data_IF_273261708435
#
_entry.id   IF_273261708435
#
_cell.length_a   1.000
_cell.length_b   1.000
_cell.length_c   1.000
_cell.angle_alpha   90.00
_cell.angle_beta   90.00
_cell.angle_gamma   90.00
#
_symmetry.space_group_name_H-M   'P 1'
#
loop_
_entity.id
_entity.type
_entity.pdbx_description
1 polymer ?
#
# COMPACT_ATOMS: atom_id res chain seq x y z
N UNK A 1 -10.01 35.92 -37.97
CA UNK A 1 -9.99 36.48 -36.45
C UNK A 1 -9.92 35.37 -35.86
N UNK A 2 -8.83 34.42 -35.01
CA UNK A 2 -8.59 33.44 -34.36
C UNK A 2 -9.09 34.21 -33.37
N UNK A 3 -10.07 33.83 -32.41
CA UNK A 3 -10.68 34.66 -31.22
C UNK A 3 -9.67 34.24 -29.93
N UNK A 4 -8.75 35.08 -29.99
CA UNK A 4 -7.64 35.11 -28.69
C UNK A 4 -8.66 34.94 -27.16
N UNK A 5 -9.42 35.15 -27.12
CA UNK A 5 -10.10 35.03 -26.06
C UNK A 5 -10.87 33.46 -25.41
N UNK A 6 -11.12 32.47 -27.22
CA UNK A 6 -11.71 31.11 -26.98
C UNK A 6 -10.39 30.76 -26.48
N UNK A 7 -8.90 30.50 -26.94
CA UNK A 7 -7.68 30.32 -27.07
C UNK A 7 -7.13 30.15 -25.72
N UNK A 8 -7.49 31.47 -24.98
CA UNK A 8 -7.36 31.59 -23.20
C UNK A 8 -8.21 30.89 -22.23
N UNK A 9 -9.41 30.65 -22.70
CA UNK A 9 -10.57 30.15 -22.26
C UNK A 9 -10.33 28.31 -22.42
N UNK A 10 -9.85 28.09 -23.53
CA UNK A 10 -9.73 26.38 -23.71
C UNK A 10 -8.39 26.51 -23.12
N UNK A 11 -7.22 27.14 -22.68
CA UNK A 11 -6.00 26.72 -22.16
C UNK A 11 -6.19 26.51 -20.75
N UNK A 12 -7.10 27.54 -19.89
CA UNK A 12 -7.37 27.39 -18.87
C UNK A 12 -8.21 26.19 -18.33
N UNK A 13 -9.10 26.08 -19.15
CA UNK A 13 -9.92 24.58 -18.90
C UNK A 13 -8.77 23.35 -18.89
N UNK A 14 -8.25 22.65 -20.13
CA UNK A 14 -6.83 21.98 -20.22
C UNK A 14 -6.08 22.04 -19.02
N UNK A 15 -5.89 23.07 -18.28
CA UNK A 15 -5.21 23.56 -17.13
C UNK A 15 -5.77 23.02 -16.28
N UNK A 16 -6.73 23.09 -16.18
CA UNK A 16 -7.74 22.78 -15.15
C UNK A 16 -7.96 21.46 -14.69
N UNK A 17 -7.98 20.73 -16.32
CA UNK A 17 -8.33 19.33 -16.20
C UNK A 17 -7.18 18.61 -16.06
N UNK A 18 -6.02 19.25 -16.56
CA UNK A 18 -4.80 18.30 -16.09
C UNK A 18 -4.30 18.35 -14.46
N UNK A 19 -4.79 19.33 -13.86
CA UNK A 19 -5.28 18.97 -12.22
C UNK A 19 -5.80 18.35 -11.80
N UNK A 20 -6.46 18.26 -12.05
CA UNK A 20 -7.77 17.16 -11.72
C UNK A 20 -7.40 16.08 -12.28
N UNK A 21 -6.83 15.25 -13.23
CA UNK A 21 -6.22 14.61 -13.53
C UNK A 21 -5.17 13.75 -12.44
N UNK A 22 -4.39 14.68 -12.64
CA UNK A 22 -3.06 14.32 -11.31
C UNK A 22 -3.96 14.51 -10.05
N UNK A 23 -4.50 15.11 -9.50
CA UNK A 23 -5.48 14.95 -8.14
C UNK A 23 -6.16 13.49 -7.72
N UNK A 24 -7.03 13.14 -9.17
CA UNK A 24 -7.56 11.92 -9.21
C UNK A 24 -6.08 10.47 -8.89
N UNK A 25 -5.63 10.70 -9.97
CA UNK A 25 -4.45 9.80 -9.84
C UNK A 25 -3.82 9.87 -8.95
N UNK A 26 -3.18 10.73 -7.77
CA UNK A 26 -2.88 10.47 -6.73
C UNK A 26 -3.37 9.97 -6.01
N UNK A 27 -4.92 9.77 -5.71
CA UNK A 27 -6.12 9.82 -4.40
C UNK A 27 -6.16 7.83 -4.76
N UNK A 28 -6.09 7.47 -6.12
CA UNK A 28 -6.06 6.48 -6.78
C UNK A 28 -5.46 5.58 -6.81
N UNK A 29 -4.10 6.03 -6.65
CA UNK A 29 -2.67 5.37 -6.06
C UNK A 29 -2.51 5.09 -4.83
N UNK A 30 -2.75 6.12 -3.95
CA UNK A 30 -2.64 5.70 -2.86
C UNK A 30 -3.90 4.58 -1.86
N UNK A 31 -5.22 4.42 -2.44
CA UNK A 31 -5.96 3.24 -2.21
C UNK A 31 -5.63 2.44 -2.63
N UNK A 32 -5.28 2.21 -4.13
CA UNK A 32 -4.30 0.82 -4.73
C UNK A 32 -3.16 0.36 -3.67
N UNK A 33 -2.21 1.47 -2.85
CA UNK A 33 -1.25 0.90 -2.30
C UNK A 33 -2.05 0.42 -0.63
N UNK A 34 -2.89 1.11 -0.44
CA UNK A 34 -3.70 -0.06 0.52
C UNK A 34 -4.32 -0.91 0.35
N UNK A 35 -4.84 -1.38 -0.64
CA UNK A 35 -5.11 -2.78 -1.30
C UNK A 35 -3.91 -3.83 -1.65
N UNK A 36 -2.82 -3.30 -1.78
CA UNK A 36 -1.95 -3.79 -1.62
C UNK A 36 -1.34 -4.23 -1.08
N UNK A 37 -1.53 -3.66 0.12
CA UNK A 37 -1.45 -3.78 1.84
C UNK A 37 -2.24 -4.99 2.43
N UNK A 38 -3.49 -4.77 2.18
CA UNK A 38 -4.54 -5.47 2.56
C UNK A 38 -5.07 -6.46 1.45
N UNK A 39 -4.68 -6.89 0.33
CA UNK A 39 -5.52 -8.08 0.09
C UNK A 39 -6.63 -7.88 -0.55
N UNK A 40 -7.32 -6.99 -0.40
CA UNK A 40 -8.78 -6.23 -0.86
C UNK A 40 -9.20 -6.97 -2.73
N UNK A 41 -9.94 -7.67 -2.47
CA UNK A 41 -10.02 -8.16 -3.76
C UNK A 41 -11.52 -7.61 -4.44
N UNK A 42 -11.47 -7.80 -5.61
CA UNK A 42 -12.44 -7.22 -6.85
C UNK A 42 -13.08 -8.86 -7.39
N UNK A 43 -14.59 -8.99 -7.49
CA UNK A 43 -15.01 -10.01 -8.62
C UNK A 43 -13.92 -9.73 -10.03
N UNK A 44 -14.10 -10.99 -10.75
CA UNK A 44 -14.04 -10.31 -12.43
C UNK A 44 -14.54 -9.48 -12.96
N UNK A 45 -16.05 -9.35 -13.07
CA UNK A 45 -16.84 -8.42 -12.96
C UNK A 45 -16.80 -6.57 -12.85
N UNK A 46 -16.55 -6.69 -11.63
CA UNK A 46 -16.05 -5.71 -11.04
C UNK A 46 -14.98 -4.85 -11.03
N UNK A 47 -13.71 -5.82 -11.39
CA UNK A 47 -12.61 -5.47 -11.72
C UNK A 47 -12.46 -4.62 -13.25
N UNK A 48 -13.11 -5.71 -13.93
CA UNK A 48 -13.46 -5.24 -15.37
C UNK A 48 -13.79 -4.15 -15.69
N UNK A 49 -15.34 -3.49 -14.54
CA UNK A 49 -15.83 -2.18 -14.95
C UNK A 49 -14.91 -1.45 -14.00
N UNK A 50 -13.99 -1.58 -13.30
CA UNK A 50 -13.61 -0.30 -12.49
C UNK A 50 -12.00 -0.02 -13.35
N UNK A 51 -11.32 -1.04 -14.05
CA UNK A 51 -10.05 -1.06 -14.43
C UNK A 51 -10.19 -0.72 -15.97
N UNK A 52 -10.90 -1.69 -16.64
CA UNK A 52 -11.15 -1.30 -18.13
C UNK A 52 -12.17 0.03 -18.52
N UNK A 53 -12.97 -0.11 -18.18
CA UNK A 53 -13.83 0.89 -18.65
C UNK A 53 -13.83 2.76 -18.18
N UNK A 54 -12.82 2.14 -16.98
CA UNK A 54 -11.98 3.64 -16.36
C UNK A 54 -11.01 3.92 -17.13
N UNK A 55 -11.27 5.48 -17.70
CA UNK A 55 -9.58 5.89 -18.29
C UNK A 55 -8.46 6.07 -17.33
N UNK A 56 -8.79 6.47 -15.93
CA UNK A 56 -7.61 6.47 -14.81
C UNK A 56 -7.39 5.78 -14.61
N UNK A 57 -8.26 4.58 -14.23
CA UNK A 57 -7.80 3.03 -13.31
C UNK A 57 -7.47 2.21 -14.28
N UNK A 58 -7.47 2.42 -15.99
CA UNK A 58 -7.08 1.44 -17.01
C UNK A 58 -5.49 1.47 -17.39
N UNK A 59 -5.19 3.08 -16.88
CA UNK A 59 -3.43 3.15 -16.67
C UNK A 59 -2.83 2.65 -15.81
N UNK A 60 -3.45 2.07 -14.38
CA UNK A 60 -3.04 1.58 -13.56
C UNK A 60 -3.30 -0.29 -13.26
N UNK A 61 -4.09 -0.71 -14.49
CA UNK A 61 -4.31 -1.86 -14.41
C UNK A 61 -2.99 -2.64 -15.31
N UNK A 62 -2.55 -1.19 -16.54
CA UNK A 62 -1.57 -1.90 -17.17
C UNK A 62 -0.19 -2.21 -16.76
N UNK A 63 0.16 -1.40 -16.04
CA UNK A 63 1.13 -0.94 -14.97
C UNK A 63 1.59 -2.00 -13.93
N UNK A 64 0.82 -3.03 -13.10
CA UNK A 64 0.38 -3.23 -11.88
C UNK A 64 0.31 -4.84 -12.45
N UNK A 65 0.89 -5.78 -11.38
CA UNK A 65 0.74 -7.46 -11.77
C UNK A 65 -0.52 -7.82 -11.15
N UNK A 66 -1.62 -8.53 -11.46
CA UNK A 66 -2.77 -9.13 -10.96
C UNK A 66 -2.47 -10.47 -10.72
N UNK A 67 -3.28 -10.82 -10.25
CA UNK A 67 -3.29 -12.56 -9.03
C UNK A 67 -5.41 -12.45 -9.33
N UNK A 68 -5.16 -13.62 -9.68
CA UNK A 68 -6.81 -14.96 -9.00
C UNK A 68 -6.42 -15.57 -8.06
N UNK A 69 -7.21 -15.26 -7.21
CA UNK A 69 -6.74 -15.79 -5.58
C UNK A 69 -8.32 -16.83 -5.35
N UNK A 70 -7.84 -17.91 -4.63
CA UNK A 70 -9.01 -19.23 -4.64
C UNK A 70 -8.57 -19.65 -2.79
N UNK A 71 -9.54 -19.15 -2.16
CA UNK A 71 -9.29 -19.21 -0.39
C UNK A 71 -8.25 -18.34 0.05
N UNK A 72 -7.53 -17.29 -0.29
CA UNK A 72 -6.97 -16.16 0.29
C UNK A 72 -5.56 -16.97 -0.56
N UNK A 73 -5.13 -17.92 -1.34
CA UNK A 73 -4.05 -18.45 -2.23
C UNK A 73 -3.79 -17.85 -3.37
N UNK A 74 -2.95 -17.22 -4.11
CA UNK A 74 -2.82 -17.18 -5.43
C UNK A 74 -3.02 -18.53 -6.37
N UNK A 75 -3.65 -18.55 -7.33
CA UNK A 75 -3.78 -19.87 -7.93
C UNK A 75 -3.33 -18.97 -9.40
N UNK A 76 -3.53 -18.09 -9.90
CA UNK A 76 -2.59 -17.58 -11.08
C UNK A 76 -2.24 -16.06 -11.12
N UNK A 77 -0.95 -15.90 -12.09
CA UNK A 77 -0.98 -14.07 -11.95
C UNK A 77 -0.98 -13.65 -13.98
N UNK A 78 -1.26 -12.50 -13.83
CA UNK A 78 -1.70 -12.35 -15.31
C UNK A 78 -1.20 -10.56 -15.09
N UNK A 79 -0.89 -9.64 -16.29
CA UNK A 79 -1.17 -8.69 -16.80
C UNK A 79 -1.82 -8.56 -17.42
N UNK A 80 -2.37 -7.14 -17.45
CA UNK A 80 -3.51 -6.79 -18.31
C UNK A 80 -2.59 -5.52 -19.71
N UNK A 81 -3.36 -5.63 -21.08
CA UNK A 81 -2.23 -5.65 -22.04
C UNK A 81 -3.43 -4.10 -22.65
N UNK A 82 -2.65 -3.23 -23.38
CA UNK A 82 -3.58 -1.73 -23.45
C UNK A 82 -4.30 -1.78 -24.58
N UNK A 83 -4.00 -3.47 -25.32
CA UNK A 83 -4.77 -3.39 -26.22
C UNK A 83 -6.61 -4.55 -26.03
N UNK A 84 -6.34 -4.70 -24.33
CA UNK A 84 -7.24 -5.11 -23.50
C UNK A 84 -7.16 -6.94 -23.49
N UNK A 85 -6.32 -7.17 -23.99
CA UNK A 85 -5.74 -8.62 -23.67
C UNK A 85 -5.21 -8.61 -22.22
N UNK A 86 -4.44 -9.90 -21.93
CA UNK A 86 -3.90 -10.35 -20.65
C UNK A 86 -2.81 -11.39 -21.13
N UNK A 87 -2.07 -11.07 -20.84
CA UNK A 87 -0.51 -12.37 -20.31
C UNK A 87 -0.21 -12.69 -18.88
N UNK A 88 0.56 -13.71 -19.15
CA UNK A 88 0.75 -14.22 -17.92
C UNK A 88 2.47 -14.07 -17.52
N UNK A 89 2.53 -14.40 -16.48
CA UNK A 89 4.39 -14.51 -16.40
C UNK A 89 5.39 -14.34 -17.48
N UNK A 90 4.92 -15.69 -18.30
CA UNK A 90 5.77 -16.41 -18.99
C UNK A 90 5.37 -15.67 -20.87
N UNK A 91 4.97 -14.24 -20.12
CA UNK A 91 4.46 -13.52 -21.23
C UNK A 91 3.26 -14.39 -22.89
N UNK A 92 2.48 -15.46 -22.09
CA UNK A 92 1.59 -16.17 -23.16
C UNK A 92 0.13 -15.58 -22.69
N UNK A 93 -0.51 -15.32 -23.56
CA UNK A 93 -1.79 -15.37 -23.75
C UNK A 93 -2.43 -15.57 -22.27
N UNK A 94 -3.38 -15.12 -21.78
CA UNK A 94 -4.20 -15.19 -20.50
C UNK A 94 -5.27 -15.13 -20.83
N UNK A 95 -6.42 -16.10 -20.06
CA UNK A 95 -8.01 -16.14 -20.37
C UNK A 95 -7.86 -16.13 -18.72
N UNK A 96 -8.89 -14.41 -18.39
CA UNK A 96 -9.19 -14.56 -16.73
C UNK A 96 -10.72 -14.91 -17.00
N UNK A 97 -10.19 -15.99 -15.64
CA UNK A 97 -11.85 -16.60 -15.55
C UNK A 97 -13.12 -15.66 -15.14
N UNK A 98 -14.36 -16.10 -15.69
CA UNK A 98 -15.55 -15.03 -15.24
C UNK A 98 -15.90 -14.91 -14.13
N UNK A 99 -15.16 -15.89 -13.10
CA UNK A 99 -16.02 -16.36 -11.84
C UNK A 99 -14.26 -16.62 -11.18
N UNK A 100 -13.93 -15.21 -10.51
CA UNK A 100 -12.25 -14.71 -10.27
C UNK A 100 -12.74 -13.65 -8.97
N UNK A 101 -11.80 -14.36 -8.14
CA UNK A 101 -11.48 -12.89 -7.03
C UNK A 101 -10.36 -12.53 -7.10
N UNK A 102 -9.89 -11.11 -7.77
CA UNK A 102 -8.60 -10.10 -8.60
C UNK A 102 -8.17 -9.65 -7.21
N UNK A 103 -6.72 -9.76 -6.77
CA UNK A 103 -6.13 -8.60 -6.07
C UNK A 103 -5.14 -8.03 -7.03
N UNK A 104 -4.05 -7.20 -6.56
CA UNK A 104 -2.82 -6.74 -6.54
C UNK A 104 -1.93 -8.06 -6.07
N UNK A 105 -0.98 -8.97 -6.90
CA UNK A 105 0.10 -9.52 -6.73
C UNK A 105 0.95 -8.80 -5.61
N UNK A 106 1.34 -9.66 -4.35
CA UNK A 106 2.11 -9.24 -3.40
C UNK A 106 3.27 -10.03 -3.28
N UNK A 107 4.29 -9.78 -3.47
CA UNK A 107 5.91 -10.55 -3.65
C UNK A 107 5.68 -11.81 -2.38
N UNK A 108 5.12 -12.03 -1.40
CA UNK A 108 4.95 -12.43 -0.65
C UNK A 108 4.12 -13.81 -0.55
N UNK A 109 3.35 -13.73 -1.73
CA UNK A 109 2.36 -14.42 -2.18
C UNK A 109 2.62 -15.70 -3.12
N UNK A 110 3.22 -14.97 -3.79
CA UNK A 110 4.31 -16.16 -5.28
C UNK A 110 5.28 -16.59 -4.91
N UNK A 111 5.42 -17.48 -5.72
CA UNK A 111 6.87 -18.13 -5.49
C UNK A 111 8.55 -16.99 -6.21
N UNK A 112 9.76 -17.05 -5.57
CA UNK A 112 10.36 -15.98 -6.03
C UNK A 112 10.89 -16.33 -7.91
N UNK A 113 10.54 -17.98 -8.17
CA UNK A 113 10.55 -17.64 -9.46
C UNK A 113 9.59 -16.64 -10.54
N UNK A 114 8.45 -17.30 -9.90
CA UNK A 114 7.49 -16.25 -10.54
C UNK A 114 7.42 -15.01 -10.50
N UNK A 115 7.97 -14.28 -9.51
CA UNK A 115 8.40 -12.54 -9.15
C UNK A 115 9.64 -12.66 -10.24
N UNK A 116 10.72 -13.33 -10.41
CA UNK A 116 12.04 -12.77 -11.48
C UNK A 116 11.06 -12.83 -12.37
N UNK A 117 10.29 -13.56 -13.11
CA UNK A 117 9.55 -13.40 -14.23
C UNK A 117 8.77 -12.18 -14.36
N UNK A 118 8.11 -12.23 -13.98
CA UNK A 118 7.22 -10.21 -13.84
C UNK A 118 7.94 -9.39 -13.47
N UNK A 119 9.46 -9.23 -12.63
CA UNK A 119 10.27 -8.31 -13.12
C UNK A 119 11.14 -8.33 -14.26
N UNK A 120 11.41 -9.05 -14.95
CA UNK A 120 11.83 -9.28 -15.81
C UNK A 120 11.56 -8.91 -17.21
N UNK A 121 9.83 -9.30 -17.01
CA UNK A 121 9.08 -9.00 -17.81
C UNK A 121 8.64 -6.89 -17.98
N UNK A 122 8.20 -6.72 -16.90
CA UNK A 122 8.35 -4.97 -16.16
C UNK A 122 9.65 -4.67 -16.94
N UNK A 123 10.75 -5.08 -16.69
CA UNK A 123 12.64 -4.56 -17.54
C UNK A 123 12.28 -4.62 -18.99
N UNK A 124 12.22 -5.22 -19.42
CA UNK A 124 12.19 -5.61 -20.77
C UNK A 124 11.06 -4.79 -21.71
N UNK A 125 9.86 -4.37 -21.23
CA UNK A 125 8.57 -3.83 -21.55
C UNK A 125 9.07 -2.30 -21.04
N UNK A 126 9.79 -2.19 -20.39
CA UNK A 126 10.33 -0.79 -19.72
C UNK A 126 9.34 -0.16 -18.83
N UNK A 127 8.39 -0.64 -18.42
CA UNK A 127 7.05 -0.40 -17.59
C UNK A 127 7.29 0.06 -16.28
N UNK A 128 7.33 1.36 -15.99
CA UNK A 128 7.29 1.84 -14.52
C UNK A 128 5.87 1.50 -14.05
N UNK A 129 6.34 0.89 -12.36
CA UNK A 129 5.04 1.08 -11.92
C UNK A 129 4.79 2.04 -10.95
N UNK A 130 3.38 2.66 -10.97
CA UNK A 130 2.52 3.59 -10.36
C UNK A 130 3.40 3.49 -8.66
N UNK A 131 3.83 2.53 -7.90
CA UNK A 131 4.14 2.18 -6.84
C UNK A 131 4.89 1.42 -6.59
N UNK A 132 5.63 0.60 -5.89
CA UNK A 132 6.61 -0.46 -5.49
C UNK A 132 5.69 -1.51 -5.28
N UNK A 133 5.62 -1.99 -6.71
CA UNK A 133 5.23 -3.50 -6.12
C UNK A 133 5.80 -4.66 -6.32
N UNK A 134 6.63 -4.94 -7.25
CA UNK A 134 7.33 -6.17 -7.59
C UNK A 134 8.54 -6.26 -6.42
N UNK A 135 9.04 -4.66 -6.38
CA UNK A 135 10.40 -4.86 -5.60
C UNK A 135 9.70 -4.60 -3.69
N UNK A 136 8.55 -4.76 -3.59
CA UNK A 136 8.12 -4.07 -2.20
C UNK A 136 9.24 -5.68 -1.62
N UNK A 137 9.67 -5.30 -0.37
CA UNK A 137 10.13 -5.61 0.37
C UNK A 137 9.55 -7.13 1.39
N UNK A 138 10.12 -8.02 1.48
CA UNK A 138 9.10 -9.23 1.85
C UNK A 138 9.64 -9.38 3.58
N UNK A 139 9.03 -8.71 4.69
CA UNK A 139 9.61 -8.93 6.52
C UNK A 139 8.75 -9.75 6.69
N UNK A 140 9.43 -11.16 7.06
CA UNK A 140 8.39 -12.16 7.90
C UNK A 140 8.51 -11.70 9.19
N UNK A 141 7.90 -11.82 10.09
CA UNK A 141 8.36 -11.88 11.54
C UNK A 141 8.16 -13.38 11.99
N UNK A 142 8.82 -14.15 12.99
CA UNK A 142 9.12 -14.99 13.12
C UNK A 142 8.96 -15.29 15.06
N UNK A 143 8.93 -15.83 15.84
CA UNK A 143 8.58 -16.03 17.68
C UNK A 143 9.59 -15.46 18.09
N UNK A 144 10.56 -14.83 17.80
CA UNK A 144 11.84 -14.40 18.47
C UNK A 144 11.42 -13.07 18.09
N UNK A 145 11.08 -12.31 17.32
CA UNK A 145 10.09 -11.35 16.99
C UNK A 145 9.31 -10.40 17.52
N UNK A 146 8.32 -11.54 18.67
CA UNK A 146 7.19 -11.41 19.28
C UNK A 146 7.62 -11.11 20.71
N UNK A 147 7.27 -10.57 21.43
CA UNK A 147 7.09 -10.65 23.17
C UNK A 147 5.53 -10.42 23.48
N UNK A 148 4.99 -11.14 23.92
CA UNK A 148 3.48 -10.41 24.71
C UNK A 148 2.50 -9.36 23.51
N UNK A 149 2.39 -10.40 22.34
CA UNK A 149 1.49 -9.77 21.24
C UNK A 149 2.24 -8.57 20.36
N UNK A 150 3.46 -8.13 21.10
CA UNK A 150 4.04 -6.87 20.76
C UNK A 150 5.03 -7.45 19.44
N UNK A 151 5.55 -6.56 18.51
CA UNK A 151 6.44 -6.93 17.15
C UNK A 151 7.90 -6.18 18.63
N UNK A 152 8.79 -7.06 19.15
CA UNK A 152 9.35 -6.56 20.42
C UNK A 152 11.28 -6.14 19.37
N UNK A 153 10.38 -7.10 18.20
CA UNK A 153 12.03 -6.88 16.71
C UNK A 153 12.81 -5.41 16.46
N UNK A 154 11.88 -4.68 17.04
CA UNK A 154 12.16 -2.66 16.85
C UNK A 154 12.05 -1.61 18.14
N UNK A 155 11.98 -2.94 19.62
CA UNK A 155 11.67 -1.96 20.30
C UNK A 155 12.82 -1.25 20.70
N UNK A 156 12.96 -0.17 21.76
CA UNK A 156 13.99 0.52 21.71
C UNK A 156 14.74 1.73 20.35
N UNK A 157 14.65 0.57 18.86
CA UNK A 157 15.18 1.62 17.54
C UNK A 157 14.76 2.81 17.89
N UNK A 158 15.79 3.64 18.10
CA UNK A 158 15.63 5.04 17.80
C UNK A 158 14.91 5.44 16.56
N UNK A 159 14.49 6.40 16.05
CA UNK A 159 13.80 7.10 15.35
C UNK A 159 14.16 8.55 15.11
N UNK A 160 14.37 9.59 14.22
CA UNK A 160 13.70 11.27 14.45
C UNK A 160 12.10 11.50 14.08
N UNK A 161 11.90 12.18 15.33
CA UNK A 161 10.15 12.68 15.29
C UNK A 161 9.92 12.60 14.23
N UNK A 162 10.48 13.60 13.08
CA UNK A 162 10.08 13.91 11.85
C UNK A 162 10.35 12.85 10.84
N UNK A 163 10.42 11.69 10.82
CA UNK A 163 10.51 10.71 10.36
C UNK A 163 9.18 10.08 10.68
N UNK A 164 8.61 9.87 11.86
CA UNK A 164 7.38 8.83 12.02
C UNK A 164 6.11 10.30 11.46
N UNK A 165 6.36 11.40 11.69
CA UNK A 165 5.45 12.43 11.15
C UNK A 165 5.16 12.13 9.62
N UNK A 166 6.45 11.99 9.21
CA UNK A 166 6.70 12.11 7.37
C UNK A 166 5.81 10.23 6.74
N UNK A 167 5.86 9.51 7.61
CA UNK A 167 5.37 8.02 7.60
C UNK A 167 3.71 8.49 7.90
N UNK A 168 3.61 8.92 9.04
CA UNK A 168 2.01 9.01 9.57
C UNK A 168 1.13 10.06 8.31
N UNK A 169 1.48 10.77 7.67
CA UNK A 169 1.10 11.76 7.04
C UNK A 169 0.79 10.74 5.25
N UNK A 170 2.24 10.24 5.06
CA UNK A 170 2.65 9.47 3.58
C UNK A 170 1.49 8.37 3.70
N UNK A 171 1.38 7.62 4.89
CA UNK A 171 0.28 6.29 5.22
C UNK A 171 -1.26 6.78 5.61
N UNK A 172 -0.99 8.46 6.06
CA UNK A 172 -2.71 8.42 6.62
C UNK A 172 -3.10 7.47 7.85
N UNK A 173 -1.69 8.04 8.33
CA UNK A 173 -1.83 7.40 10.11
C UNK A 173 -2.82 8.44 10.86
N UNK A 174 -3.42 7.48 11.85
CA UNK A 174 -4.34 8.74 13.03
C UNK A 174 -3.19 8.66 14.06
N UNK A 175 -3.58 9.84 14.56
CA UNK A 175 -2.63 10.19 15.79
C UNK A 175 -3.51 9.82 16.79
N UNK A 176 -2.97 9.42 17.91
CA UNK A 176 -3.98 9.03 19.38
C UNK A 176 -4.02 9.77 19.95
N UNK A 177 -4.58 9.73 20.61
CA UNK A 177 -4.87 10.85 21.91
C UNK A 177 -4.05 11.67 22.93
N UNK A 178 -4.69 13.06 22.52
CA UNK A 178 -3.88 13.57 23.42
C UNK A 178 -3.70 13.10 25.19
N UNK A 179 -2.72 13.71 25.54
CA UNK A 179 -2.35 13.31 26.63
C UNK A 179 -2.15 14.24 27.67
N UNK A 180 -1.47 14.05 28.83
CA UNK A 180 -1.28 15.25 29.50
C UNK A 180 0.29 15.97 29.14
N UNK A 181 0.17 17.27 29.72
CA UNK A 181 1.73 18.13 29.51
C UNK A 181 1.84 18.14 28.06
N UNK A 182 0.60 18.50 27.10
CA UNK A 182 0.75 17.73 25.49
C UNK A 182 1.66 16.86 25.02
N UNK A 183 1.51 16.01 25.71
CA UNK A 183 1.42 14.71 24.41
C UNK A 183 0.50 13.75 23.88
N UNK A 184 0.98 13.01 23.14
CA UNK A 184 -0.32 12.18 22.42
C UNK A 184 0.84 10.75 21.98
N UNK A 185 -0.68 9.85 22.30
CA UNK A 185 -0.13 8.43 21.95
C UNK A 185 -0.10 8.29 20.44
N UNK A 186 0.83 7.90 20.40
CA UNK A 186 1.81 6.91 19.12
C UNK A 186 0.95 7.75 17.57
N UNK A 187 0.87 6.97 16.59
CA UNK A 187 0.29 6.49 15.65
C UNK A 187 -0.03 5.07 14.89
N UNK A 188 -1.83 5.22 14.70
CA UNK A 188 -2.62 4.53 14.25
C UNK A 188 -2.49 4.42 12.23
N UNK A 189 -2.08 3.28 12.16
CA UNK A 189 -2.39 2.44 10.73
C UNK A 189 -3.49 1.80 10.60
N UNK A 190 -4.70 2.18 10.76
CA UNK A 190 -5.78 1.70 10.25
C UNK A 190 -6.50 1.41 9.06
N UNK A 191 -6.78 -0.12 9.02
CA UNK A 191 -7.05 -0.59 7.47
C UNK A 191 -8.42 -1.29 7.91
N UNK A 192 -9.82 -0.63 7.44
CA UNK A 192 -11.19 -0.78 7.60
C UNK A 192 -11.50 -2.23 7.45
N UNK A 193 -10.43 -2.22 6.05
CA UNK A 193 -11.31 -3.51 5.30
C UNK A 193 -11.06 -5.04 6.10
N UNK A 194 -9.63 -5.03 6.51
CA UNK A 194 -9.18 -6.48 7.73
C UNK A 194 -9.99 -6.10 9.08
N UNK A 195 -10.42 -4.83 9.16
CA UNK A 195 -10.84 -4.72 10.39
C UNK A 195 -9.86 -4.50 11.86
N UNK A 196 -8.66 -3.90 11.74
CA UNK A 196 -7.29 -4.61 12.10
C UNK A 196 -6.62 -2.81 12.20
N UNK A 197 -5.72 -2.46 13.15
CA UNK A 197 -5.09 -1.16 13.26
C UNK A 197 -3.65 -1.73 13.64
N UNK A 198 -2.10 -1.08 13.01
CA UNK A 198 -1.11 -1.03 13.69
C UNK A 198 -1.24 0.39 14.89
N UNK A 199 -1.13 -0.22 15.76
CA UNK A 199 -0.76 0.83 17.04
C UNK A 199 1.13 1.27 16.85
N UNK A 200 1.67 2.46 16.84
CA UNK A 200 2.99 2.13 17.09
C UNK A 200 3.17 3.87 18.25
N UNK A 201 3.75 3.31 19.48
CA UNK A 201 4.47 4.49 20.17
C UNK A 201 5.52 4.49 20.43
N UNK A 202 5.71 5.65 21.01
CA UNK A 202 7.50 5.96 21.45
C UNK A 202 7.25 6.80 22.34
N UNK A 203 8.53 6.59 22.85
CA UNK A 203 9.26 7.19 24.79
C UNK A 203 8.55 8.76 24.61
N UNK A 204 8.61 9.87 23.69
CA UNK A 204 8.36 11.19 23.88
C UNK A 204 8.10 11.53 22.74
N UNK A 205 6.84 11.33 22.43
CA UNK A 205 5.56 12.08 21.94
C UNK A 205 5.17 13.20 22.00
N UNK A 206 5.07 14.66 21.70
CA UNK A 206 4.09 15.58 22.09
C UNK A 206 3.78 16.29 20.82
N UNK A 207 2.74 17.22 20.96
CA UNK A 207 2.65 18.54 19.97
C UNK A 207 3.67 19.58 19.72
N UNK A 208 4.15 19.60 18.28
CA UNK A 208 4.82 20.87 18.11
C UNK A 208 6.54 20.27 18.41
N UNK A 209 6.82 19.09 18.65
CA UNK A 209 7.84 18.32 18.68
C UNK A 209 9.04 18.64 17.62
N UNK A 210 10.37 19.17 17.94
CA UNK A 210 11.25 19.13 16.84
C UNK A 210 11.42 18.17 15.75
N UNK A 211 11.88 18.14 14.61
CA UNK A 211 11.34 16.78 13.62
C UNK A 211 12.78 16.14 13.81
N UNK A 212 14.29 16.92 14.45
CA UNK A 212 15.79 16.23 14.33
C UNK A 212 15.73 15.70 15.82
N UNK A 213 14.37 15.82 16.58
CA UNK A 213 14.49 15.19 18.19
C UNK A 213 14.24 13.12 17.96
N UNK A 214 14.87 12.25 18.37
CA UNK A 214 14.93 10.92 18.71
C UNK A 214 13.87 10.79 19.39
N UNK A 215 13.18 9.72 19.12
CA UNK A 215 12.05 9.23 19.69
C UNK A 215 12.55 7.30 19.20
N UNK A 216 12.86 6.76 20.63
CA UNK A 216 12.56 5.40 20.93
C UNK A 216 10.75 4.58 20.52
N UNK A 217 11.39 3.86 19.74
CA UNK A 217 9.94 2.42 19.65
C UNK A 217 9.95 2.21 21.05
N UNK A 218 8.21 2.23 21.46
CA UNK A 218 8.14 1.44 22.78
C UNK A 218 7.00 0.71 22.85
N UNK A 219 6.15 0.72 21.83
CA UNK A 219 5.16 0.21 21.67
C UNK A 219 4.63 -0.43 19.82
N UNK A 220 4.55 -1.27 19.72
CA UNK A 220 4.22 -1.71 18.04
C UNK A 220 3.60 -3.26 18.37
N UNK A 221 1.79 -2.81 18.22
CA UNK A 221 0.70 -3.75 18.16
C UNK A 221 -0.19 -3.44 17.03
N UNK A 222 -0.12 -5.28 16.60
CA UNK A 222 -2.19 -5.10 16.15
C UNK A 222 -3.06 -5.17 16.69
N UNK A 223 -4.19 -4.52 16.75
CA UNK A 223 -5.32 -4.78 17.06
C UNK A 223 -6.21 -4.49 16.58
N UNK A 224 -7.67 -5.11 16.68
CA UNK A 224 -8.60 -4.93 16.30
C UNK A 224 -9.70 -3.84 16.56
N UNK A 225 -9.95 -3.01 15.13
CA UNK A 225 -10.67 -2.04 15.06
C UNK A 225 -12.05 -1.96 15.96
N UNK A 226 -12.44 -2.88 16.83
CA UNK A 226 -13.70 -3.47 17.22
C UNK A 226 -12.96 -3.52 18.94
N UNK A 227 -13.80 -3.06 19.53
CA UNK A 227 -12.67 -3.93 21.04
C UNK A 227 -11.69 -3.23 21.43
N UNK A 228 -10.43 -3.14 20.81
CA UNK A 228 -9.09 -2.46 20.76
C UNK A 228 -8.59 -4.25 21.16
N UNK A 229 -8.42 -5.28 20.94
CA UNK A 229 -8.31 -6.58 21.04
C UNK A 229 -6.44 -6.62 20.44
N UNK A 230 -5.39 -6.73 21.47
CA UNK A 230 -4.26 -6.83 20.96
C UNK A 230 -4.12 -8.52 20.29
N UNK A 231 -3.38 -7.95 19.04
CA UNK A 231 -3.93 -9.63 18.31
C UNK A 231 -2.37 -10.34 18.02
N UNK A 232 -2.05 -11.67 17.83
CA UNK A 232 -0.92 -12.05 17.76
C UNK A 232 -0.05 -11.76 16.15
N UNK A 233 1.02 -10.81 16.34
CA UNK A 233 1.34 -10.63 14.81
C UNK A 233 1.33 -11.87 13.94
N UNK A 234 2.00 -12.71 14.14
CA UNK A 234 2.15 -13.85 13.37
C UNK A 234 0.53 -14.81 12.96
N UNK A 235 -0.74 -14.07 13.52
CA UNK A 235 -1.88 -14.51 12.87
C UNK A 235 -2.94 -13.27 12.30
N UNK A 236 -2.10 -12.51 12.58
CA UNK A 236 -2.65 -11.16 11.17
C UNK A 236 -1.99 -11.65 9.67
N UNK A 237 -3.27 -10.74 8.64
CA UNK A 237 -2.63 -11.30 7.50
C UNK A 237 -1.32 -10.33 6.96
N UNK A 238 -0.35 -11.49 6.17
CA UNK A 238 0.76 -11.39 6.12
C UNK A 238 1.04 -10.31 5.38
N UNK A 239 0.47 -9.97 4.32
CA UNK A 239 0.99 -8.67 3.49
C UNK A 239 1.30 -7.73 4.60
N UNK A 240 0.09 -7.55 4.64
CA UNK A 240 -0.41 -6.29 5.95
C UNK A 240 0.96 -6.40 7.09
N UNK A 241 1.35 -7.31 7.25
CA UNK A 241 2.38 -7.02 8.43
C UNK A 241 3.83 -6.61 7.94
N UNK A 242 3.98 -7.49 6.69
CA UNK A 242 5.10 -7.47 5.94
C UNK A 242 5.19 -5.62 5.45
N UNK A 243 4.19 -5.22 5.29
CA UNK A 243 3.77 -3.98 4.58
C UNK A 243 4.57 -2.90 5.61
N UNK A 244 3.31 -3.17 6.93
CA UNK A 244 3.72 -2.83 8.27
C UNK A 244 5.47 -2.32 8.83
N UNK A 245 6.02 -3.86 8.91
CA UNK A 245 7.15 -3.67 9.32
C UNK A 245 8.16 -2.68 8.36
N UNK A 246 7.99 -2.95 6.75
CA UNK A 246 8.75 -2.17 6.13
C UNK A 246 8.48 -0.58 6.24
N UNK A 247 7.20 -0.33 6.48
CA UNK A 247 6.83 1.56 7.42
C UNK A 247 7.94 1.54 8.36
N UNK A 248 7.67 0.46 9.29
CA UNK A 248 8.45 1.06 10.79
C UNK A 248 10.12 1.25 10.49
N UNK A 249 11.16 -0.38 9.36
CA UNK A 249 12.17 0.47 8.96
C UNK A 249 12.46 1.26 8.38
N UNK A 250 11.79 1.71 7.20
CA UNK A 250 11.71 2.96 6.51
C UNK A 250 12.46 4.27 7.41
N UNK A 251 11.54 4.43 8.65
CA UNK A 251 11.45 5.39 9.71
C UNK A 251 12.47 5.16 10.51
N UNK A 252 13.11 4.16 11.06
CA UNK A 252 14.45 3.88 11.72
C UNK A 252 15.76 4.12 11.34
N UNK A 253 16.47 4.46 12.20
CA UNK A 253 17.47 4.29 11.72
C UNK A 253 18.43 3.42 11.74
N UNK A 254 18.22 2.15 10.37
CA UNK A 254 18.91 0.80 10.39
C UNK A 254 19.75 0.34 9.25
#
# INVERSE_FOLDING_TARGET
>A
NDDTVKAEAAKKEFSELKKQIKTVTATQKQRLEKVFMNGRTWTAENWRKLFEENAVMHCFAEKLVWGVYENGKVKSTFRYLSDGSFCNEDDDEYELPEKADITLVHPVDIEGEVLEKWKEQFDDYEIVQPFIQLNAEIIKLSEKDIEDNQVSKYIGKSCKSGKMAAAAKKYNMLRGAAGDGGSFEGYDLVDDYLGIYLHIDGDVLYFGQDYNEDVNLEEIKFKTVDGDYVLNPLEVNKRFVSCCMEIIENMTDM
#
